data_IF_740977740432
#
_entry.id   IF_740977740432
#
_cell.length_a   1.000
_cell.length_b   1.000
_cell.length_c   1.000
_cell.angle_alpha   90.00
_cell.angle_beta   90.00
_cell.angle_gamma   90.00
#
_symmetry.space_group_name_H-M   'P 1'
#
loop_
_entity.id
_entity.type
_entity.pdbx_description
1 polymer ?
#
# COMPACT_ATOMS: atom_id res chain seq x y z
N UNK A 1 -16.33 41.00 -41.89
CA UNK A 1 -16.94 39.76 -40.66
C UNK A 1 -15.73 39.15 -40.73
N UNK A 2 -14.77 39.49 -39.39
CA UNK A 2 -13.73 38.14 -39.17
C UNK A 2 -14.53 37.67 -37.94
N UNK A 3 -14.62 35.83 -38.00
CA UNK A 3 -15.40 34.84 -37.06
C UNK A 3 -13.64 34.37 -36.64
N UNK A 4 -13.45 34.80 -35.46
CA UNK A 4 -12.42 34.27 -34.55
C UNK A 4 -12.87 33.40 -33.79
N UNK A 5 -12.95 32.03 -33.93
CA UNK A 5 -12.99 30.92 -33.62
C UNK A 5 -12.19 31.27 -32.79
N UNK A 6 -12.29 31.01 -31.27
CA UNK A 6 -12.08 30.20 -29.89
C UNK A 6 -11.72 29.09 -29.62
N UNK A 7 -10.76 28.32 -30.11
CA UNK A 7 -10.55 27.19 -29.53
C UNK A 7 -10.11 27.14 -27.96
N UNK A 8 -11.06 27.15 -26.78
CA UNK A 8 -10.85 26.63 -25.94
C UNK A 8 -10.27 25.06 -25.74
N UNK A 9 -9.14 25.16 -25.55
CA UNK A 9 -8.36 23.73 -25.47
C UNK A 9 -8.52 23.55 -24.05
N UNK A 10 -9.78 22.52 -23.16
CA UNK A 10 -9.55 22.09 -22.02
C UNK A 10 -8.99 20.96 -21.47
N UNK A 11 -8.23 21.93 -20.33
CA UNK A 11 -6.70 20.91 -19.79
C UNK A 11 -7.56 20.40 -19.04
N UNK A 12 -7.66 18.87 -18.98
CA UNK A 12 -8.63 17.38 -18.73
C UNK A 12 -7.37 17.42 -17.13
N UNK A 13 -7.30 17.93 -16.39
CA UNK A 13 -6.26 17.81 -15.38
C UNK A 13 -7.06 16.28 -14.50
N UNK A 14 -6.28 15.22 -14.76
CA UNK A 14 -6.21 14.10 -13.83
C UNK A 14 -5.87 14.16 -12.38
N UNK A 15 -6.97 14.21 -11.86
CA UNK A 15 -6.80 14.50 -10.06
C UNK A 15 -6.13 12.68 -10.21
N UNK A 16 -4.92 12.81 -9.85
CA UNK A 16 -4.10 12.23 -8.81
C UNK A 16 -4.70 11.70 -7.46
N UNK A 17 -5.30 10.78 -7.07
CA UNK A 17 -5.42 10.83 -5.76
C UNK A 17 -4.56 11.11 -4.69
N UNK A 18 -4.52 12.95 -4.17
CA UNK A 18 -3.65 12.95 -3.01
C UNK A 18 -3.24 12.41 -2.13
N UNK A 19 -3.25 10.83 -1.79
CA UNK A 19 -2.75 10.73 -0.85
C UNK A 19 -1.01 10.24 -0.53
N UNK A 20 -0.67 9.97 -1.24
CA UNK A 20 1.13 10.48 -1.57
C UNK A 20 1.94 11.47 -0.63
N UNK A 21 0.92 12.11 -0.12
CA UNK A 21 1.46 13.70 0.56
C UNK A 21 0.79 13.57 1.76
N UNK A 22 0.12 12.21 2.71
CA UNK A 22 -0.37 11.84 3.85
C UNK A 22 0.70 11.58 4.87
N UNK A 23 1.26 11.93 5.91
CA UNK A 23 2.05 11.47 6.72
C UNK A 23 1.77 9.84 7.44
N UNK A 24 2.39 9.29 8.12
CA UNK A 24 1.95 8.48 9.02
C UNK A 24 0.57 8.74 10.25
N UNK A 25 0.70 9.67 10.38
CA UNK A 25 -0.11 10.24 11.70
C UNK A 25 -1.76 10.30 11.06
N UNK A 26 -1.46 10.16 9.42
CA UNK A 26 -2.85 10.01 9.10
C UNK A 26 -3.74 8.71 9.21
N UNK A 27 -2.90 7.73 9.65
CA UNK A 27 -3.25 6.75 9.80
C UNK A 27 -3.61 5.66 11.04
N UNK A 28 -4.20 5.40 11.61
CA UNK A 28 -4.43 4.20 12.50
C UNK A 28 -3.59 3.22 12.79
N UNK A 29 -2.15 3.66 12.60
CA UNK A 29 -0.99 2.83 13.59
C UNK A 29 -1.10 1.68 15.10
N UNK A 30 -2.23 1.84 15.31
CA UNK A 30 -2.39 0.74 16.82
C UNK A 30 -3.27 -0.15 15.70
N UNK A 31 -3.87 -0.02 15.20
CA UNK A 31 -4.70 -1.10 14.38
C UNK A 31 -4.02 -1.39 12.66
N UNK A 32 -3.01 -2.67 13.16
CA UNK A 32 -2.34 -3.28 11.78
C UNK A 32 -3.13 -3.96 11.60
N UNK A 33 -3.74 -3.68 10.17
CA UNK A 33 -4.26 -4.92 9.09
C UNK A 33 -3.62 -5.53 8.33
N UNK A 34 -3.74 -6.70 7.93
CA UNK A 34 -3.15 -7.88 7.10
C UNK A 34 -4.29 -7.95 5.40
N UNK A 35 -3.84 -7.71 4.52
CA UNK A 35 -4.24 -8.16 3.46
C UNK A 35 -3.62 -9.00 2.85
N UNK A 36 -3.99 -10.12 1.98
CA UNK A 36 -3.31 -10.69 0.60
C UNK A 36 -4.48 -10.77 -0.69
N UNK A 37 -3.68 -10.48 -1.44
CA UNK A 37 -5.00 -10.60 -3.09
C UNK A 37 -3.58 -10.51 -3.99
N UNK A 38 -4.55 -10.15 -5.45
CA UNK A 38 -3.49 -10.30 -6.78
C UNK A 38 -3.77 -8.97 -6.97
N UNK A 39 -2.02 -8.52 -7.06
CA UNK A 39 -2.48 -7.00 -8.21
C UNK A 39 -3.38 -6.73 -9.04
N UNK A 40 -4.36 -6.30 -9.12
CA UNK A 40 -5.16 -5.93 -10.48
C UNK A 40 -4.71 -4.63 -11.49
N UNK A 41 -3.49 -3.39 -10.38
CA UNK A 41 -3.38 -2.18 -11.01
C UNK A 41 -2.18 -2.04 -10.59
N UNK A 42 -1.15 -1.57 -11.18
CA UNK A 42 0.19 -1.35 -10.86
C UNK A 42 0.59 0.01 -11.33
N UNK A 43 1.08 1.23 -10.23
CA UNK A 43 2.04 2.28 -10.98
C UNK A 43 2.94 2.09 -10.26
N UNK A 44 3.89 2.26 -10.79
CA UNK A 44 5.40 2.13 -10.54
C UNK A 44 6.29 3.39 -10.58
N UNK A 45 5.43 4.08 -10.23
CA UNK A 45 6.44 5.84 -10.69
C UNK A 45 6.31 6.91 -9.60
N UNK A 46 7.07 8.22 -9.12
CA UNK A 46 6.97 8.46 -8.34
C UNK A 46 5.54 9.63 -8.25
N UNK A 47 5.18 10.22 -6.70
CA UNK A 47 5.83 9.92 -5.68
C UNK A 47 6.23 8.67 -5.18
N UNK A 48 5.02 7.86 -5.49
CA UNK A 48 5.06 6.42 -4.24
C UNK A 48 4.16 5.56 -5.25
N UNK A 49 5.60 4.07 -4.67
CA UNK A 49 4.97 2.74 -6.03
C UNK A 49 2.74 2.68 -5.27
N UNK A 50 2.43 2.36 -6.13
CA UNK A 50 0.98 2.29 -5.84
C UNK A 50 0.65 1.07 -6.31
N UNK A 51 -0.52 -0.03 -5.51
CA UNK A 51 -0.91 -0.99 -6.05
C UNK A 51 -2.84 -0.99 -6.31
N UNK A 52 -3.72 -1.55 -7.06
CA UNK A 52 -4.49 -1.91 -6.56
C UNK A 52 -4.73 -3.50 -6.42
N UNK A 53 -4.83 -4.11 -5.44
CA UNK A 53 -5.44 -5.29 -5.22
C UNK A 53 -6.78 -5.96 -4.87
N UNK A 54 -6.87 -6.82 -5.60
CA UNK A 54 -8.34 -7.78 -5.07
C UNK A 54 -7.89 -8.92 -4.25
N UNK A 55 -8.93 -8.86 -3.07
CA UNK A 55 -8.62 -9.61 -2.27
C UNK A 55 -9.82 -10.77 -2.38
N UNK A 56 -9.09 -11.94 -1.81
CA UNK A 56 -9.89 -13.40 -2.03
C UNK A 56 -11.52 -13.21 -1.09
N UNK A 57 -12.28 -14.28 -1.23
CA UNK A 57 -13.82 -14.07 -0.91
C UNK A 57 -13.52 -14.68 1.23
N UNK A 58 -12.74 -15.64 0.89
CA UNK A 58 -12.55 -16.06 2.19
C UNK A 58 -10.82 -15.25 2.66
N UNK A 59 -10.96 -14.21 2.89
CA UNK A 59 -9.37 -13.48 3.46
C UNK A 59 -9.75 -14.10 4.66
N UNK A 60 -7.95 -14.39 5.27
CA UNK A 60 -7.75 -15.40 6.77
C UNK A 60 -6.70 -14.72 7.06
N UNK A 61 -6.35 -14.67 7.96
CA UNK A 61 -4.93 -14.34 8.66
C UNK A 61 -4.05 -15.73 8.54
N UNK A 62 -3.04 -15.41 8.20
CA UNK A 62 -1.55 -16.97 7.82
C UNK A 62 -1.67 -16.89 9.76
N UNK A 63 -1.65 -18.55 9.63
CA UNK A 63 -1.61 -19.19 11.05
C UNK A 63 -0.38 -19.08 11.61
N UNK A 64 0.76 -18.71 10.75
CA UNK A 64 2.12 -18.44 10.42
C UNK A 64 2.75 -16.66 11.21
N UNK A 65 1.66 -15.94 10.53
CA UNK A 65 1.48 -14.92 10.39
C UNK A 65 2.60 -14.20 11.27
N UNK A 66 2.51 -14.84 13.17
CA UNK A 66 3.10 -14.35 14.06
C UNK A 66 4.45 -14.44 14.18
N UNK A 67 5.02 -15.07 13.49
CA UNK A 67 6.46 -16.35 13.84
C UNK A 67 7.32 -15.65 12.46
N UNK A 68 6.14 -14.84 11.66
CA UNK A 68 7.32 -14.68 9.84
C UNK A 68 8.67 -13.96 10.32
N UNK A 69 9.73 -13.73 10.24
CA UNK A 69 10.81 -13.10 10.03
C UNK A 69 10.65 -11.89 9.45
N UNK A 70 11.20 -10.66 10.06
CA UNK A 70 10.80 -9.19 9.45
C UNK A 70 12.24 -8.81 9.48
N UNK A 71 12.55 -8.27 8.13
CA UNK A 71 13.56 -7.12 8.33
C UNK A 71 13.98 -6.19 8.65
N UNK A 72 15.57 -6.15 9.26
CA UNK A 72 15.70 -4.74 10.32
C UNK A 72 15.67 -3.58 9.14
N UNK A 73 15.05 -2.70 9.69
CA UNK A 73 15.24 -1.20 9.25
C UNK A 73 15.70 -0.23 9.76
N UNK A 74 16.04 0.93 9.26
CA UNK A 74 16.91 2.32 10.06
C UNK A 74 16.08 2.85 11.00
N UNK A 75 14.52 3.08 10.99
CA UNK A 75 13.26 3.14 11.60
C UNK A 75 13.51 2.18 12.71
N UNK A 76 13.08 2.41 14.18
CA UNK A 76 12.68 1.21 15.16
C UNK A 76 11.31 1.03 15.08
N UNK A 77 10.73 -0.02 14.81
CA UNK A 77 9.66 -0.46 14.27
C UNK A 77 9.53 -2.15 15.36
N UNK A 78 8.43 -2.18 15.87
CA UNK A 78 8.55 -3.13 16.87
C UNK A 78 7.28 -4.33 16.16
N UNK A 79 8.41 -4.67 14.93
CA UNK A 79 7.69 -5.68 14.01
C UNK A 79 6.70 -6.59 14.52
N UNK A 80 7.35 -7.09 15.40
CA UNK A 80 6.89 -8.54 16.84
C UNK A 80 5.38 -7.71 17.33
N UNK A 81 5.22 -6.90 17.57
CA UNK A 81 4.11 -6.74 18.00
C UNK A 81 2.92 -5.68 17.03
N UNK A 82 3.35 -5.65 15.93
CA UNK A 82 2.40 -5.10 15.05
C UNK A 82 1.65 -6.75 14.32
N UNK A 83 2.81 -7.66 13.84
CA UNK A 83 2.06 -9.37 13.65
C UNK A 83 1.53 -9.31 14.53
N UNK A 84 1.73 -9.86 15.79
CA UNK A 84 0.49 -10.02 17.32
C UNK A 84 -0.64 -9.10 17.26
N UNK A 85 -0.57 -8.04 16.50
CA UNK A 85 -1.83 -7.38 16.96
C UNK A 85 -2.26 -7.42 15.46
N UNK A 86 -2.00 -8.00 14.12
CA UNK A 86 -2.42 -8.20 12.87
C UNK A 86 -4.15 -8.22 12.94
N UNK A 87 -4.73 -8.00 11.99
CA UNK A 87 -6.42 -8.06 11.81
C UNK A 87 -6.78 -8.29 10.51
N UNK A 88 -7.91 -8.45 10.30
CA UNK A 88 -8.76 -8.56 8.95
C UNK A 88 -9.43 -6.84 9.28
N UNK A 89 -9.64 -6.61 7.87
CA UNK A 89 -10.22 -5.50 7.84
C UNK A 89 -11.75 -5.60 8.29
N UNK A 90 -12.91 -4.64 8.74
CA UNK A 90 -13.94 -4.77 9.30
C UNK A 90 -15.26 -4.74 7.97
N UNK A 91 -14.61 -3.74 6.96
CA UNK A 91 -15.25 -3.31 5.75
C UNK A 91 -15.07 -4.88 4.71
N UNK A 92 -16.49 -4.75 4.06
CA UNK A 92 -16.11 -5.47 2.86
C UNK A 92 -15.78 -5.60 1.23
N UNK A 93 -15.38 -4.37 1.22
CA UNK A 93 -14.70 -4.59 -0.10
C UNK A 93 -13.53 -5.24 -0.58
N UNK A 94 -13.71 -5.65 -1.76
CA UNK A 94 -12.42 -6.35 -2.12
C UNK A 94 -11.68 -5.87 -2.80
N UNK A 95 -11.34 -4.47 -3.55
CA UNK A 95 -10.20 -3.65 -4.26
C UNK A 95 -9.68 -2.71 -3.27
N UNK A 96 -8.75 -3.11 -2.76
CA UNK A 96 -8.21 -2.06 -1.75
C UNK A 96 -6.47 -1.34 -2.69
N UNK A 97 -6.34 -0.18 -2.87
CA UNK A 97 -5.58 0.70 -2.78
C UNK A 97 -4.20 0.27 -1.74
N UNK A 98 -3.15 -0.06 -2.39
CA UNK A 98 -2.31 -0.09 -1.14
C UNK A 98 -0.98 0.94 -1.40
N UNK A 99 -1.03 1.83 -0.66
CA UNK A 99 0.29 2.92 -0.75
C UNK A 99 1.68 2.38 -0.40
N UNK A 100 2.23 1.73 -1.22
CA UNK A 100 3.85 1.33 -1.17
C UNK A 100 4.78 2.64 -0.88
N UNK A 101 6.14 2.38 -0.55
CA UNK A 101 6.67 3.32 0.10
C UNK A 101 7.32 4.07 -1.29
N UNK A 102 7.91 5.46 -1.19
CA UNK A 102 8.96 6.11 -2.25
C UNK A 102 9.67 5.89 -3.05
N UNK A 103 9.74 5.69 -4.54
CA UNK A 103 10.37 4.55 -5.34
C UNK A 103 12.10 4.66 -4.99
N UNK A 104 12.57 5.69 -4.19
CA UNK A 104 14.13 5.52 -3.74
C UNK A 104 14.02 4.57 -2.60
N UNK A 105 13.01 4.11 -2.13
CA UNK A 105 13.12 3.51 -0.71
C UNK A 105 13.08 2.28 -1.23
N UNK A 106 11.76 2.01 -2.48
CA UNK A 106 11.61 0.56 -2.85
C UNK A 106 12.78 0.04 -3.50
N UNK A 107 13.83 0.89 -4.39
CA UNK A 107 15.08 0.86 -5.05
C UNK A 107 15.77 0.58 -3.79
N UNK A 108 16.31 0.99 -2.77
CA UNK A 108 17.17 0.28 -1.63
C UNK A 108 16.43 -0.52 -0.78
N UNK A 109 15.54 -1.27 -1.08
CA UNK A 109 15.42 -2.65 -0.54
C UNK A 109 15.79 -3.53 -1.88
N UNK A 110 15.41 -3.15 -3.10
CA UNK A 110 16.03 -3.92 -3.90
C UNK A 110 14.29 -4.50 -4.79
N UNK A 111 13.44 -4.22 -3.85
CA UNK A 111 12.54 -4.54 -4.76
C UNK A 111 11.98 -4.20 -6.07
N UNK A 112 11.75 -5.69 -6.99
CA UNK A 112 11.43 -5.54 -8.41
C UNK A 112 10.00 -4.74 -8.13
N UNK A 113 10.17 -4.31 -9.76
CA UNK A 113 8.41 -3.65 -10.01
C UNK A 113 7.35 -4.66 -9.87
N UNK A 114 6.67 -4.85 -9.12
CA UNK A 114 5.21 -5.72 -8.69
C UNK A 114 4.55 -5.67 -10.46
N UNK A 115 4.48 -6.93 -10.95
CA UNK A 115 3.37 -6.99 -12.08
C UNK A 115 1.82 -7.38 -11.80
N UNK A 116 1.14 -6.85 -12.36
CA UNK A 116 -0.67 -7.26 -12.60
C UNK A 116 -0.65 -8.83 -12.73
N UNK A 117 -1.38 -9.30 -11.97
CA UNK A 117 -1.34 -10.67 -11.65
C UNK A 117 -1.01 -11.49 -10.18
N UNK A 118 0.22 -10.75 -9.83
CA UNK A 118 1.18 -11.02 -8.64
C UNK A 118 0.57 -11.17 -7.37
N UNK A 119 0.83 -12.21 -6.56
CA UNK A 119 -0.08 -12.32 -5.24
C UNK A 119 1.07 -11.43 -4.29
N UNK A 120 0.53 -10.68 -3.57
CA UNK A 120 0.98 -9.94 -2.61
C UNK A 120 -0.21 -10.05 -1.30
N UNK A 121 0.69 -9.78 -0.67
CA UNK A 121 0.52 -9.69 1.15
C UNK A 121 1.03 -8.42 1.53
N UNK A 122 0.28 -7.79 2.43
CA UNK A 122 0.99 -6.83 3.17
C UNK A 122 0.55 -6.57 4.38
N UNK A 123 0.93 -6.14 5.23
CA UNK A 123 0.46 -5.59 6.66
C UNK A 123 0.94 -4.04 6.90
N UNK A 124 -0.43 -3.61 6.79
CA UNK A 124 -0.47 -1.78 6.91
C UNK A 124 -1.43 -1.07 7.78
N UNK A 125 -1.38 -0.01 7.45
CA UNK A 125 -2.57 0.78 8.05
C UNK A 125 -3.49 1.38 7.31
N UNK A 126 -5.05 1.56 7.62
CA UNK A 126 -5.86 2.26 7.24
C UNK A 126 -6.28 3.45 8.06
N UNK A 127 -7.32 4.28 7.95
CA UNK A 127 -7.74 5.10 8.71
C UNK A 127 -8.36 4.83 9.90
N UNK A 128 -8.87 5.58 10.95
CA UNK A 128 -9.09 5.72 11.86
C UNK A 128 -11.02 4.89 11.64
N UNK A 129 -10.95 3.71 12.15
CA UNK A 129 -12.73 3.47 11.88
C UNK A 129 -13.13 2.60 10.47
N UNK A 130 -11.74 2.46 9.66
CA UNK A 130 -11.41 2.38 8.12
C UNK A 130 -12.24 3.09 7.81
N UNK A 131 -12.69 4.48 7.94
CA UNK A 131 -13.78 5.46 7.05
C UNK A 131 -12.95 5.96 5.93
N UNK A 132 -13.62 6.24 4.70
CA UNK A 132 -13.34 6.66 3.75
C UNK A 132 -13.12 5.52 2.50
N UNK A 133 -12.06 5.69 1.82
CA UNK A 133 -11.67 4.68 0.56
C UNK A 133 -10.71 4.00 1.22
N UNK A 134 -10.82 2.20 0.49
CA UNK A 134 -10.34 1.37 1.06
C UNK A 134 -8.73 1.36 0.61
N UNK A 135 -8.20 2.14 1.30
CA UNK A 135 -6.97 2.15 1.16
C UNK A 135 -5.99 1.44 2.52
N UNK A 136 -4.43 1.09 2.26
CA UNK A 136 -3.87 0.32 3.30
C UNK A 136 -2.67 1.08 3.22
N UNK A 137 -1.91 1.67 3.91
CA UNK A 137 -0.37 2.27 3.87
C UNK A 137 0.61 1.39 4.25
N UNK A 138 1.41 0.80 3.55
CA UNK A 138 1.97 -0.26 3.65
C UNK A 138 3.22 -0.43 4.69
N UNK A 139 3.06 -0.93 6.04
CA UNK A 139 4.75 -1.55 6.88
C UNK A 139 5.25 -2.44 6.16
N UNK A 140 4.96 -3.69 6.03
CA UNK A 140 5.38 -5.03 5.45
C UNK A 140 5.09 -5.12 4.06
N UNK A 141 5.90 -5.70 3.36
CA UNK A 141 5.27 -6.35 2.03
C UNK A 141 5.75 -7.36 1.81
N UNK A 142 4.85 -8.41 1.82
CA UNK A 142 5.58 -10.02 1.40
C UNK A 142 5.18 -10.36 -0.06
N UNK A 143 6.52 -10.91 -0.49
CA UNK A 143 6.00 -11.13 -2.17
C UNK A 143 7.27 -11.71 -2.86
N UNK A 144 6.98 -12.81 -3.48
CA UNK A 144 7.84 -13.68 -3.79
C UNK A 144 8.78 -14.48 -2.84
N UNK A 145 8.25 -14.92 -1.46
CA UNK A 145 8.86 -15.11 -0.49
C UNK A 145 9.58 -14.70 -0.03
N UNK A 146 9.85 -12.90 -0.54
CA UNK A 146 10.76 -11.93 0.61
C UNK A 146 9.79 -11.45 1.06
N UNK A 147 10.33 -10.67 2.20
CA UNK A 147 9.73 -9.25 3.20
C UNK A 147 10.54 -8.44 3.31
N UNK A 148 9.50 -7.47 2.98
CA UNK A 148 10.53 -6.01 3.06
C UNK A 148 10.09 -5.27 3.97
N UNK A 149 10.25 -4.42 5.17
CA UNK A 149 10.36 -3.27 5.69
C UNK A 149 9.58 -1.83 4.81
N UNK A 150 8.65 -1.46 4.92
CA UNK A 150 8.51 -0.19 4.08
C UNK A 150 8.33 1.29 5.09
N UNK A 151 8.52 1.33 6.45
CA UNK A 151 8.36 2.34 7.16
C UNK A 151 10.24 3.38 6.69
N UNK A 152 11.10 2.61 6.64
CA UNK A 152 12.59 3.29 6.17
C UNK A 152 13.43 1.98 5.59
N UNK A 153 14.40 2.64 4.86
CA UNK A 153 15.61 1.80 4.23
C UNK A 153 16.13 0.54 5.66
N UNK A 154 16.93 -0.17 4.68
CA UNK A 154 17.47 -1.22 5.08
C UNK A 154 18.32 -0.77 6.29
N UNK A 155 18.66 -1.49 7.15
CA UNK A 155 19.37 -1.00 8.22
C UNK A 155 20.52 -1.72 8.25
#
# INVERSE_FOLDING_TARGET
>A
MLHRRMFVTGSIALALPAWAHHGWSSFDQERPLYLEGRATKVSWRNPHGELEIELPENLALPPDLKQRPLPKQSATVDGAALLAKAQLPTRRDRKWQIELAPLTRLQAWGIEEIKPGTLVAVLGFTFTGEKGDAVLRAEYLFVHGKTYGLRSSPA
#
